data_IF_120061770050
#
_entry.id   IF_120061770050
#
_cell.length_a   1.000
_cell.length_b   1.000
_cell.length_c   1.000
_cell.angle_alpha   90.00
_cell.angle_beta   90.00
_cell.angle_gamma   90.00
#
_symmetry.space_group_name_H-M   'P 1'
#
loop_
_entity.id
_entity.type
_entity.pdbx_description
1 polymer ?
#
# COMPACT_ATOMS: atom_id res chain seq x y z
N UNK A 1 36.67 -2.16 -11.94
CA UNK A 1 36.45 -2.08 -11.09
C UNK A 1 35.63 -2.31 -11.49
N UNK A 2 35.82 -2.71 -11.71
CA UNK A 2 35.31 -2.92 -11.99
C UNK A 2 34.93 -3.45 -12.24
N UNK A 3 34.75 -3.84 -12.91
CA UNK A 3 34.40 -4.52 -13.00
C UNK A 3 33.83 -5.35 -13.02
N UNK A 4 34.36 -5.44 -13.34
CA UNK A 4 33.92 -5.88 -13.24
C UNK A 4 33.73 -7.05 -12.92
N UNK A 5 33.72 -7.02 -13.74
CA UNK A 5 32.93 -7.30 -13.21
C UNK A 5 32.15 -7.78 -13.41
N UNK A 6 32.49 -7.79 -13.68
CA UNK A 6 31.76 -8.77 -13.73
C UNK A 6 31.09 -9.00 -14.16
N UNK A 7 31.68 -9.27 -14.14
CA UNK A 7 30.69 -9.82 -14.93
C UNK A 7 31.04 -10.76 -15.36
N UNK A 8 31.01 -10.84 -15.67
CA UNK A 8 31.59 -11.71 -16.33
C UNK A 8 31.30 -12.65 -16.24
N UNK A 9 31.48 -12.67 -16.08
CA UNK A 9 30.91 -13.57 -15.67
C UNK A 9 30.37 -14.14 -15.94
N UNK A 10 29.72 -13.14 -16.39
CA UNK A 10 28.18 -13.35 -16.81
C UNK A 10 27.99 -14.39 -17.42
N UNK A 11 29.37 -14.59 -18.10
CA UNK A 11 28.72 -15.69 -19.21
C UNK A 11 27.84 -16.90 -18.65
N UNK A 12 27.39 -16.73 -17.21
CA UNK A 12 26.54 -17.33 -17.12
C UNK A 12 25.65 -16.73 -16.96
N UNK A 13 24.92 -16.46 -17.98
CA UNK A 13 23.65 -15.54 -18.53
C UNK A 13 22.35 -16.21 -17.21
N UNK A 14 22.51 -17.47 -17.83
CA UNK A 14 21.48 -18.03 -17.32
C UNK A 14 21.17 -18.06 -16.12
N UNK A 15 21.92 -18.14 -15.34
CA UNK A 15 21.99 -17.76 -13.85
C UNK A 15 21.74 -16.85 -13.60
N UNK A 16 22.32 -15.56 -14.16
CA UNK A 16 21.33 -14.20 -13.82
C UNK A 16 20.13 -14.01 -14.20
N UNK A 17 19.97 -14.75 -15.04
CA UNK A 17 18.34 -14.25 -15.55
C UNK A 17 17.39 -15.27 -14.67
N UNK A 18 17.91 -16.31 -13.94
CA UNK A 18 17.14 -17.00 -12.82
C UNK A 18 16.97 -16.53 -11.77
N UNK A 19 17.99 -15.58 -11.51
CA UNK A 19 17.73 -14.76 -10.34
C UNK A 19 16.98 -13.67 -10.66
N UNK A 20 17.33 -12.98 -11.61
CA UNK A 20 16.56 -11.68 -11.58
C UNK A 20 14.56 -11.97 -11.64
N UNK A 21 14.39 -13.32 -12.21
CA UNK A 21 13.23 -13.97 -11.97
C UNK A 21 12.59 -14.09 -10.34
N UNK A 22 13.50 -14.62 -9.80
CA UNK A 22 13.59 -14.90 -8.33
C UNK A 22 13.23 -13.61 -7.56
N UNK A 23 13.90 -12.24 -8.34
CA UNK A 23 13.56 -11.42 -7.32
C UNK A 23 12.15 -10.52 -7.55
N UNK A 24 11.82 -10.73 -9.00
CA UNK A 24 10.71 -10.28 -9.67
C UNK A 24 9.15 -11.18 -8.64
N UNK A 25 9.39 -11.84 -8.65
CA UNK A 25 8.24 -13.45 -7.59
C UNK A 25 8.37 -13.05 -6.50
N UNK A 26 9.63 -12.12 -5.55
CA UNK A 26 9.57 -11.74 -4.42
C UNK A 26 9.01 -10.75 -3.98
N UNK A 27 8.35 -9.94 -4.94
CA UNK A 27 7.55 -8.65 -4.87
C UNK A 27 5.76 -9.68 -3.90
N UNK A 28 5.58 -8.60 -3.48
CA UNK A 28 4.54 -8.78 -2.59
C UNK A 28 3.19 -8.39 -3.70
N UNK A 29 2.32 -9.30 -3.68
CA UNK A 29 1.00 -9.44 -4.65
C UNK A 29 0.14 -8.38 -4.16
N UNK A 30 -0.12 -7.63 -4.97
CA UNK A 30 -1.69 -6.83 -4.56
C UNK A 30 -2.92 -7.77 -4.45
N UNK A 31 -3.46 -7.58 -3.14
CA UNK A 31 -4.08 -8.71 -2.48
C UNK A 31 -5.55 -7.77 -2.31
N UNK A 32 -6.54 -8.45 -2.78
CA UNK A 32 -8.04 -7.76 -2.55
C UNK A 32 -8.49 -8.33 -0.90
N UNK A 33 -8.93 -7.71 -0.40
CA UNK A 33 -9.47 -7.90 0.48
C UNK A 33 -10.95 -8.57 0.73
N UNK A 34 -11.54 -8.98 1.67
CA UNK A 34 -13.12 -9.51 1.82
C UNK A 34 -13.80 -8.39 1.33
N UNK A 35 -14.98 -9.07 0.59
CA UNK A 35 -15.72 -8.13 0.58
C UNK A 35 -16.44 -7.22 1.54
N UNK A 36 -16.65 -8.37 2.93
CA UNK A 36 -17.42 -7.97 3.79
C UNK A 36 -16.48 -6.38 4.55
N UNK A 37 -15.00 -7.36 4.60
CA UNK A 37 -13.89 -5.70 5.09
C UNK A 37 -14.19 -4.92 4.74
N UNK A 38 -14.03 -4.76 2.97
CA UNK A 38 -14.30 -3.39 2.26
C UNK A 38 -15.22 -2.54 2.32
N UNK A 39 -16.54 -3.12 2.29
CA UNK A 39 -17.91 -2.63 3.12
C UNK A 39 -17.83 -1.86 4.11
N UNK A 40 -17.32 -2.88 5.30
CA UNK A 40 -17.11 -2.03 6.25
C UNK A 40 -16.30 -0.85 6.12
N UNK A 41 -14.76 -1.06 6.01
CA UNK A 41 -13.82 0.31 5.74
C UNK A 41 -14.64 1.04 5.12
N UNK A 42 -15.37 1.31 4.01
CA UNK A 42 -15.77 2.14 3.43
C UNK A 42 -16.48 2.92 3.91
N UNK A 43 -17.07 2.24 4.61
CA UNK A 43 -18.70 2.81 5.15
C UNK A 43 -18.07 3.65 6.70
N UNK A 44 -16.78 2.84 7.13
CA UNK A 44 -16.28 3.73 8.74
C UNK A 44 -15.38 4.57 8.38
N UNK A 45 -14.41 4.46 7.03
CA UNK A 45 -14.29 5.66 6.06
C UNK A 45 -15.04 6.70 6.08
N UNK A 46 -15.89 6.66 5.66
CA UNK A 46 -17.12 7.73 4.89
C UNK A 46 -17.00 8.30 5.69
N UNK A 47 -17.40 7.69 7.03
CA UNK A 47 -18.55 8.57 8.01
C UNK A 47 -17.27 10.11 8.05
N UNK A 48 -16.24 8.81 8.88
CA UNK A 48 -15.73 9.45 9.52
C UNK A 48 -14.51 10.95 8.73
N UNK A 49 -14.35 10.85 7.36
CA UNK A 49 -14.59 11.78 6.67
C UNK A 49 -15.04 12.89 6.40
N UNK A 50 -16.60 12.49 6.31
CA UNK A 50 -17.34 13.33 6.27
C UNK A 50 -17.73 14.46 7.60
N UNK A 51 -17.20 13.61 8.85
CA UNK A 51 -17.56 14.29 10.14
C UNK A 51 -16.35 15.36 9.97
N UNK A 52 -15.18 14.81 9.38
CA UNK A 52 -14.24 16.19 9.53
C UNK A 52 -14.13 17.11 8.49
N UNK A 53 -15.76 17.35 7.19
CA UNK A 53 -15.45 18.22 6.86
C UNK A 53 -16.06 18.15 5.05
N UNK A 54 -15.33 16.98 5.16
CA UNK A 54 -15.83 16.56 3.70
C UNK A 54 -17.00 16.29 2.60
N UNK A 55 -17.10 16.83 1.40
CA UNK A 55 -18.35 16.11 0.92
C UNK A 55 -18.65 15.00 0.48
N UNK A 56 -19.57 14.48 0.23
CA UNK A 56 -19.66 12.96 0.34
C UNK A 56 -18.63 12.53 -1.25
N UNK A 57 -18.97 13.28 -1.92
CA UNK A 57 -17.89 12.77 -3.41
C UNK A 57 -16.38 12.68 -2.95
N UNK A 58 -16.37 13.80 -2.21
CA UNK A 58 -14.72 13.80 -2.30
C UNK A 58 -14.22 12.88 -1.11
N UNK A 59 -15.12 12.61 0.06
CA UNK A 59 -14.89 11.42 1.06
C UNK A 59 -15.05 9.92 0.24
N UNK A 60 -15.52 9.78 -0.64
CA UNK A 60 -15.66 8.71 -1.46
C UNK A 60 -14.59 8.30 -2.56
N UNK A 61 -13.98 9.34 -2.80
CA UNK A 61 -12.90 9.31 -3.61
C UNK A 61 -11.52 9.38 -2.75
N UNK A 62 -11.46 9.90 -1.45
CA UNK A 62 -10.31 9.47 -0.60
C UNK A 62 -10.59 8.06 0.20
N UNK A 63 -11.61 7.62 0.55
CA UNK A 63 -11.68 6.15 1.19
C UNK A 63 -11.53 5.34 0.02
N UNK A 64 -11.90 5.18 -1.19
CA UNK A 64 -11.42 4.85 -2.22
C UNK A 64 -10.05 4.92 -2.62
N UNK A 65 -9.14 5.74 -2.52
CA UNK A 65 -7.89 5.88 -2.95
C UNK A 65 -7.32 4.93 -1.63
N UNK A 66 -7.65 5.27 -0.27
CA UNK A 66 -6.75 4.59 0.60
C UNK A 66 -6.83 3.21 0.63
N UNK A 67 -8.46 3.00 0.57
CA UNK A 67 -8.17 1.50 0.40
C UNK A 67 -7.21 0.38 -0.84
N UNK A 68 -7.02 1.28 -1.97
CA UNK A 68 -6.31 0.60 -2.78
C UNK A 68 -5.10 0.78 -2.59
N UNK A 69 -4.67 2.11 -1.53
CA UNK A 69 -3.23 2.00 -1.45
C UNK A 69 -2.88 0.67 -0.32
N UNK A 70 -3.76 0.50 0.74
CA UNK A 70 -3.53 -0.61 1.26
C UNK A 70 -3.63 -1.86 0.96
N UNK A 71 -4.39 -1.67 0.02
CA UNK A 71 -4.31 -3.39 -0.97
C UNK A 71 -3.04 -3.71 -1.44
N UNK A 72 -2.49 -2.64 -2.03
CA UNK A 72 -1.12 -2.67 -2.56
C UNK A 72 0.07 -2.83 -1.66
N UNK A 73 -0.40 -2.15 -0.64
CA UNK A 73 1.10 -2.68 0.53
C UNK A 73 1.26 -3.31 1.65
N UNK A 74 -0.28 -3.63 1.99
CA UNK A 74 -0.20 -4.88 3.03
C UNK A 74 -1.55 -6.28 2.42
N UNK A 75 -1.11 -6.96 3.15
CA UNK A 75 -2.13 -8.38 3.21
C UNK A 75 -3.32 -7.71 3.65
N UNK A 76 -4.35 -8.21 4.25
CA UNK A 76 -5.16 -7.84 4.70
C UNK A 76 -5.06 -8.15 6.33
N UNK A 77 -4.19 -9.62 6.60
CA UNK A 77 -3.71 -9.34 8.31
C UNK A 77 -2.70 -8.60 8.79
N UNK A 78 -1.71 -7.95 7.66
CA UNK A 78 -0.80 -7.06 7.99
C UNK A 78 -1.33 -5.66 8.50
N UNK A 79 -2.28 -5.29 7.37
CA UNK A 79 -3.11 -3.78 7.52
C UNK A 79 -3.53 -4.19 8.91
N UNK A 80 -4.53 -5.03 9.41
CA UNK A 80 -5.15 -5.22 10.67
C UNK A 80 -4.51 -5.05 11.79
N UNK A 81 -3.02 -5.47 11.71
CA UNK A 81 -2.22 -5.70 12.77
C UNK A 81 -1.69 -4.49 12.81
N UNK A 82 -1.32 -3.46 11.77
CA UNK A 82 -1.10 -2.13 11.63
C UNK A 82 -1.96 -1.13 12.15
N UNK A 83 -3.16 -1.77 12.08
CA UNK A 83 -4.18 -0.71 12.57
C UNK A 83 -4.41 -0.53 14.34
N UNK A 84 -4.32 -1.99 14.98
CA UNK A 84 -4.57 -2.11 16.37
C UNK A 84 -2.78 -1.49 16.85
N UNK A 85 -1.94 -2.03 15.71
CA UNK A 85 -0.95 -1.06 16.71
C UNK A 85 -0.74 0.65 16.58
N UNK A 86 -1.47 1.09 15.52
CA UNK A 86 -1.55 2.72 15.80
C UNK A 86 -1.90 2.94 16.89
N UNK A 87 -2.80 1.95 17.56
CA UNK A 87 -3.81 2.74 18.56
C UNK A 87 -2.27 3.10 19.75
N UNK A 88 -1.33 2.83 19.81
CA UNK A 88 -0.57 3.03 20.85
C UNK A 88 0.64 3.23 20.47
N UNK A 89 1.36 3.39 18.77
CA UNK A 89 2.68 3.00 18.39
C UNK A 89 2.32 4.09 17.44
N UNK A 90 2.75 5.48 17.48
CA UNK A 90 3.37 6.41 16.86
C UNK A 90 3.67 6.36 15.29
N UNK A 91 4.77 5.40 15.53
CA UNK A 91 5.09 5.14 14.00
C UNK A 91 4.10 4.35 13.41
N UNK A 92 3.74 3.67 13.37
CA UNK A 92 2.76 2.73 12.80
C UNK A 92 1.28 3.70 12.82
N UNK A 93 1.01 4.95 13.55
CA UNK A 93 0.09 5.62 13.16
C UNK A 93 0.36 6.65 12.00
N UNK A 94 1.57 7.08 11.90
CA UNK A 94 2.23 7.51 11.34
C UNK A 94 2.30 7.00 9.91
N UNK A 95 2.60 5.45 9.44
CA UNK A 95 2.44 5.11 7.99
C UNK A 95 0.29 5.10 7.77
N UNK A 96 -0.28 4.87 8.80
CA UNK A 96 -1.17 5.11 8.00
C UNK A 96 -1.90 6.53 7.96
N UNK A 97 -1.42 7.44 8.45
CA UNK A 97 -1.70 8.54 8.26
C UNK A 97 -1.15 9.14 6.90
N UNK A 98 0.04 8.84 6.51
CA UNK A 98 0.76 8.77 5.56
C UNK A 98 0.29 8.62 4.01
N UNK A 99 -0.48 7.33 3.90
CA UNK A 99 -1.10 7.22 2.91
C UNK A 99 -2.57 7.97 2.86
N UNK A 100 -3.28 8.40 3.80
CA UNK A 100 -4.26 9.10 4.19
C UNK A 100 -3.59 10.63 3.12
N UNK A 101 -3.06 11.13 3.67
CA UNK A 101 -2.00 12.50 3.29
C UNK A 101 -2.13 12.37 1.60
N UNK A 102 -1.28 11.26 1.08
CA UNK A 102 -0.76 11.16 -0.38
C UNK A 102 -2.00 11.07 -0.82
N UNK A 103 -3.56 10.19 -0.59
CA UNK A 103 -4.80 10.11 -0.82
C UNK A 103 -5.54 11.57 -1.23
N UNK A 104 -4.86 12.77 -0.10
CA UNK A 104 -5.84 13.84 -0.06
C UNK A 104 -5.45 14.66 -1.31
N UNK A 105 -3.47 14.02 -0.94
CA UNK A 105 -3.09 15.60 -1.86
C UNK A 105 -3.56 15.14 -3.29
N UNK A 106 -3.88 13.99 -3.56
CA UNK A 106 -4.07 13.48 -5.11
C UNK A 106 -5.46 13.91 -5.45
N UNK A 107 -6.51 14.02 -4.30
CA UNK A 107 -7.74 15.03 -4.96
C UNK A 107 -7.82 16.39 -5.08
N UNK A 108 -6.44 17.13 -4.03
CA UNK A 108 -6.36 18.51 -4.49
C UNK A 108 -6.09 18.99 -6.32
N UNK A 109 -5.05 18.04 -6.67
CA UNK A 109 -4.98 17.91 -7.91
C UNK A 109 -5.51 17.15 -9.37
N UNK A 110 -6.69 16.91 -9.24
CA UNK A 110 -7.64 16.03 -9.78
C UNK A 110 -7.78 17.24 -10.70
#
# INVERSE_FOLDING_TARGET
MKPKYLGIKCSLLAACSIAIAMAVSAEVPEETYSTEYTEQYLKDCLTASMSEGLAEPEAQNLCNCTLREFQQQYTLTAFQELNAKAETDQVAANELIGVGQFCFESLLFE
#
